data_IF_032109941898
#
_entry.id   IF_032109941898
#
_cell.length_a   1.000
_cell.length_b   1.000
_cell.length_c   1.000
_cell.angle_alpha   90.00
_cell.angle_beta   90.00
_cell.angle_gamma   90.00
#
_symmetry.space_group_name_H-M   'P 1'
#
loop_
_entity.id
_entity.type
_entity.pdbx_description
1 polymer ?
#
# COMPACT_ATOMS: atom_id res chain seq x y z
N UNK A 1 -2.33 -3.34 -4.80
CA UNK A 1 -1.77 -1.99 -3.59
C UNK A 1 -1.66 -0.70 -4.11
N UNK A 2 -1.68 -0.25 -3.32
CA UNK A 2 -1.81 1.31 -3.39
C UNK A 2 -0.69 2.25 -2.79
N UNK A 3 0.47 3.20 -3.13
CA UNK A 3 0.87 3.76 -2.44
C UNK A 3 1.65 5.00 -2.92
N UNK A 4 2.23 5.60 -2.16
CA UNK A 4 3.04 7.25 -2.69
C UNK A 4 4.18 7.47 -2.31
N UNK A 5 4.87 8.67 -2.85
CA UNK A 5 5.91 9.21 -2.65
C UNK A 5 7.51 8.32 -2.68
N UNK A 6 7.88 8.32 -1.82
CA UNK A 6 9.92 7.10 -1.48
C UNK A 6 9.69 5.45 -1.89
N UNK A 7 8.14 5.01 -1.63
CA UNK A 7 8.03 3.80 -1.18
C UNK A 7 8.12 2.92 -3.54
N UNK A 8 8.03 4.25 -3.71
CA UNK A 8 7.67 3.40 -5.27
C UNK A 8 9.01 2.24 -5.44
N UNK A 9 10.57 2.63 -5.46
CA UNK A 9 11.76 1.74 -5.68
C UNK A 9 11.25 0.38 -4.45
N UNK A 10 11.26 0.62 -3.40
CA UNK A 10 11.11 -1.03 -2.43
C UNK A 10 9.59 -1.60 -3.02
N UNK A 11 8.58 -1.29 -3.27
CA UNK A 11 7.21 -1.55 -3.67
C UNK A 11 7.61 -2.29 -4.78
N UNK A 12 8.36 -1.87 -6.05
CA UNK A 12 8.72 -2.34 -7.24
C UNK A 12 9.74 -3.63 -7.40
N UNK A 13 10.61 -3.30 -6.27
CA UNK A 13 11.36 -4.87 -5.51
C UNK A 13 10.59 -5.91 -4.95
N UNK A 14 9.89 -5.53 -4.16
CA UNK A 14 8.84 -6.39 -3.58
C UNK A 14 8.06 -7.00 -4.15
N UNK A 15 7.82 -6.39 -5.58
CA UNK A 15 6.94 -6.98 -6.26
C UNK A 15 7.36 -8.00 -7.04
N UNK A 16 8.49 -8.06 -7.67
CA UNK A 16 9.46 -8.99 -7.92
C UNK A 16 9.60 -10.11 -7.19
N UNK A 17 9.96 -10.01 -6.03
CA UNK A 17 9.69 -11.22 -5.24
C UNK A 17 8.56 -11.87 -4.72
N UNK A 18 7.79 -11.38 -4.63
CA UNK A 18 6.30 -11.70 -4.74
C UNK A 18 5.94 -12.69 -5.88
N UNK A 19 6.05 -11.82 -7.52
CA UNK A 19 5.55 -12.81 -8.83
C UNK A 19 6.50 -13.88 -8.53
N UNK A 20 8.10 -14.02 -8.28
CA UNK A 20 8.28 -15.06 -8.35
C UNK A 20 8.07 -15.83 -7.39
N UNK A 21 7.38 -15.88 -6.50
CA UNK A 21 6.58 -16.84 -5.49
C UNK A 21 5.20 -17.36 -6.04
N UNK A 22 4.41 -16.69 -7.37
CA UNK A 22 2.98 -16.74 -7.82
C UNK A 22 2.70 -16.02 -7.01
N UNK A 23 2.76 -14.99 -6.49
CA UNK A 23 1.93 -14.06 -5.94
C UNK A 23 1.59 -12.72 -7.10
N UNK A 24 0.55 -12.67 -7.39
CA UNK A 24 0.23 -11.27 -8.24
C UNK A 24 -0.21 -10.12 -7.96
N UNK A 25 0.14 -9.01 -7.98
CA UNK A 25 0.22 -7.89 -6.94
C UNK A 25 -0.28 -6.67 -7.87
N UNK A 26 -0.89 -5.85 -8.19
CA UNK A 26 -0.73 -4.58 -9.03
C UNK A 26 -0.72 -3.82 -7.92
N UNK A 27 -0.34 -2.93 -8.62
CA UNK A 27 0.45 -1.80 -8.56
C UNK A 27 -0.19 -0.35 -8.84
N UNK A 28 -0.66 0.12 -7.82
CA UNK A 28 -0.98 1.94 -8.06
C UNK A 28 -0.64 2.92 -7.14
N UNK A 29 0.33 3.84 -8.20
CA UNK A 29 1.19 4.90 -7.42
C UNK A 29 0.26 6.11 -7.80
N UNK A 30 -0.21 6.59 -6.35
CA UNK A 30 -0.71 8.24 -6.40
C UNK A 30 0.32 9.46 -6.12
N UNK A 31 0.19 9.94 -7.62
CA UNK A 31 1.18 11.01 -7.63
C UNK A 31 0.68 12.16 -7.62
N UNK A 32 -0.60 12.71 -7.19
CA UNK A 32 -1.00 13.48 -6.97
C UNK A 32 -2.33 13.67 -6.40
N UNK A 33 -2.39 14.53 -5.36
CA UNK A 33 -2.86 15.01 -4.26
C UNK A 33 -3.73 15.66 -4.32
N UNK A 34 -3.79 16.60 -4.94
CA UNK A 34 -4.43 17.68 -5.46
C UNK A 34 -3.93 18.77 -6.63
N UNK A 35 -5.13 18.60 -7.72
CA UNK A 35 -6.38 18.34 -7.25
C UNK A 35 -6.22 16.60 -7.99
N UNK A 36 -6.92 15.88 -6.81
CA UNK A 36 -6.82 14.33 -6.85
C UNK A 36 -7.74 13.52 -7.55
N UNK A 37 -7.24 12.59 -8.52
CA UNK A 37 -7.60 12.30 -9.97
C UNK A 37 -8.70 11.33 -9.76
N UNK A 38 -10.00 11.16 -8.79
CA UNK A 38 -10.66 10.66 -8.14
C UNK A 38 -11.72 9.94 -8.77
N UNK A 39 -12.12 9.85 -10.31
CA UNK A 39 -12.93 9.01 -11.05
C UNK A 39 -11.62 8.31 -12.11
N UNK A 40 -10.50 8.21 -12.28
CA UNK A 40 -9.30 7.40 -12.26
C UNK A 40 -9.47 6.57 -11.52
N UNK A 41 -8.80 7.43 -9.98
CA UNK A 41 -8.50 6.24 -9.26
C UNK A 41 -9.50 5.02 -8.92
N UNK A 42 -10.78 5.34 -8.63
CA UNK A 42 -12.07 5.33 -8.12
C UNK A 42 -12.00 3.73 -9.25
N UNK A 43 -12.14 4.09 -10.22
CA UNK A 43 -13.01 3.27 -11.35
C UNK A 43 -11.85 1.96 -11.36
N UNK A 44 -10.27 2.58 -10.93
CA UNK A 44 -9.08 1.34 -10.80
C UNK A 44 -9.29 0.16 -9.47
N UNK A 45 -9.62 1.25 -8.52
CA UNK A 45 -9.84 0.77 -7.33
C UNK A 45 -11.48 -0.15 -6.92
N UNK A 46 -12.22 0.13 -8.03
CA UNK A 46 -13.51 -0.48 -7.59
C UNK A 46 -13.52 -2.27 -8.37
N UNK A 47 -12.77 -2.33 -9.13
CA UNK A 47 -12.15 -3.68 -9.63
C UNK A 47 -11.35 -4.58 -9.09
N UNK A 48 -10.60 -4.03 -7.96
CA UNK A 48 -9.79 -4.71 -7.26
C UNK A 48 -10.75 -5.69 -6.01
N UNK A 49 -10.20 -7.38 -6.39
CA UNK A 49 -10.55 -8.14 -4.89
C UNK A 49 -9.79 -7.42 -3.63
N UNK A 50 -8.96 -6.78 -3.63
CA UNK A 50 -8.29 -6.62 -1.93
C UNK A 50 -7.91 -5.44 -2.77
N UNK A 51 -7.81 -4.47 -1.49
CA UNK A 51 -6.91 -3.23 -1.71
C UNK A 51 -6.21 -2.84 -0.15
N UNK A 52 -5.19 -3.24 -0.61
CA UNK A 52 -3.76 -2.45 0.89
C UNK A 52 -3.35 -0.75 0.31
N UNK A 53 -3.47 0.09 2.02
CA UNK A 53 -2.83 0.61 1.17
C UNK A 53 -1.27 1.09 2.41
N UNK A 54 -0.11 1.06 1.55
CA UNK A 54 0.93 1.80 2.18
C UNK A 54 1.56 2.83 2.70
N UNK A 55 1.92 2.98 3.46
CA UNK A 55 2.52 4.59 3.82
C UNK A 55 3.30 4.29 4.79
N UNK A 56 4.21 6.06 4.71
CA UNK A 56 4.74 6.31 5.80
C UNK A 56 4.32 7.51 6.59
N UNK A 57 3.47 6.97 7.56
CA UNK A 57 2.65 7.48 8.47
C UNK A 57 1.94 6.76 9.29
N UNK A 58 1.16 7.37 10.46
CA UNK A 58 0.49 6.46 11.35
C UNK A 58 -0.83 6.48 10.83
N UNK A 59 -1.47 7.49 10.28
CA UNK A 59 -2.89 8.01 10.22
C UNK A 59 -3.42 7.16 8.65
N UNK A 60 -2.94 6.85 8.38
CA UNK A 60 -3.23 6.17 6.80
C UNK A 60 -3.51 7.43 5.30
N UNK A 61 -2.99 8.40 5.51
CA UNK A 61 -3.58 9.59 4.85
C UNK A 61 -4.17 9.32 3.52
N UNK A 62 -3.35 8.57 2.66
CA UNK A 62 -3.73 8.41 1.60
C UNK A 62 -5.19 7.77 1.64
N UNK A 63 -5.03 6.87 2.37
CA UNK A 63 -6.21 5.91 2.33
C UNK A 63 -7.35 6.43 2.45
N UNK A 64 -7.22 7.48 3.46
CA UNK A 64 -8.28 8.64 4.04
C UNK A 64 -8.75 9.70 2.49
N UNK A 65 -7.73 9.77 2.16
CA UNK A 65 -8.08 10.99 0.62
C UNK A 65 -8.61 10.23 -0.53
N UNK A 66 -8.10 9.05 -0.91
CA UNK A 66 -9.23 8.29 -1.53
C UNK A 66 -10.51 7.90 -1.10
N UNK A 67 -10.74 7.95 0.30
CA UNK A 67 -11.97 7.48 0.47
C UNK A 67 -13.35 8.79 0.04
N UNK A 68 -12.27 9.97 1.05
CA UNK A 68 -12.95 10.90 0.88
C UNK A 68 -13.92 11.08 -0.57
N UNK A 69 -12.56 11.41 -1.51
CA UNK A 69 -12.66 11.45 -2.77
C UNK A 69 -13.73 10.59 -3.83
N UNK A 70 -13.60 9.50 -3.97
CA UNK A 70 -13.93 8.24 -4.18
C UNK A 70 -15.39 7.52 -3.73
N UNK A 71 -15.14 7.64 -2.47
CA UNK A 71 -15.88 6.55 -1.23
C UNK A 71 -15.31 5.26 -1.50
N UNK A 72 -14.22 4.95 -1.92
CA UNK A 72 -13.70 3.65 -1.88
C UNK A 72 -13.02 3.55 -0.65
N UNK A 73 -13.46 2.47 0.12
CA UNK A 73 -13.04 2.39 1.80
C UNK A 73 -11.62 1.39 1.61
N UNK A 74 -10.50 2.13 2.20
CA UNK A 74 -8.99 1.15 2.00
C UNK A 74 -9.14 0.54 3.53
N UNK A 75 -9.51 -0.80 4.24
CA UNK A 75 -9.87 -1.56 5.42
C UNK A 75 -7.86 -1.85 5.44
N UNK A 76 -7.36 -2.11 4.62
CA UNK A 76 -5.97 -2.80 4.95
C UNK A 76 -4.99 -2.01 4.39
N UNK A 77 -4.17 -1.36 5.64
CA UNK A 77 -3.24 -0.14 5.46
C UNK A 77 -1.84 -1.07 6.37
N UNK A 78 -0.28 -0.95 5.89
CA UNK A 78 0.75 -1.29 6.18
C UNK A 78 1.23 0.16 5.94
N UNK A 79 1.36 0.67 7.52
CA UNK A 79 1.60 1.76 8.26
C UNK A 79 2.99 1.88 8.50
N UNK A 80 4.13 2.70 8.51
CA UNK A 80 5.43 2.61 8.79
C UNK A 80 5.64 3.80 9.86
N UNK A 81 6.16 3.86 10.96
CA UNK A 81 5.96 5.69 11.07
C UNK A 81 7.07 5.72 12.19
N UNK A 82 8.75 4.70 12.15
CA UNK A 82 9.42 5.32 12.92
C UNK A 82 10.68 5.46 12.55
N UNK A 83 10.38 6.25 10.97
CA UNK A 83 11.23 7.15 11.00
C UNK A 83 12.34 6.35 10.03
N UNK A 84 11.94 5.28 9.57
CA UNK A 84 12.89 4.51 8.56
C UNK A 84 12.62 3.89 7.51
N UNK A 85 12.69 3.98 6.45
CA UNK A 85 12.41 3.74 5.39
C UNK A 85 11.43 1.53 5.43
N UNK A 86 10.93 2.11 4.30
CA UNK A 86 10.60 0.58 4.35
C UNK A 86 11.23 -0.11 4.15
N UNK A 87 12.22 -1.38 4.18
CA UNK A 87 13.01 -2.38 3.96
C UNK A 87 12.35 -3.10 2.68
N UNK A 88 13.00 -4.10 1.68
CA UNK A 88 12.09 -4.68 0.66
C UNK A 88 11.14 -5.91 1.43
N UNK A 89 12.02 -6.71 2.52
CA UNK A 89 11.77 -7.78 3.95
C UNK A 89 10.16 -7.62 4.21
N UNK A 90 10.07 -6.33 4.62
CA UNK A 90 9.56 -5.73 5.67
C UNK A 90 7.84 -5.69 4.30
N UNK A 91 8.36 -4.78 3.11
CA UNK A 91 7.38 -4.91 2.44
C UNK A 91 6.52 -6.49 1.48
N UNK A 92 7.34 -7.29 1.52
CA UNK A 92 7.42 -8.46 1.40
C UNK A 92 6.50 -9.40 2.51
N UNK A 93 7.30 -9.11 3.40
CA UNK A 93 6.34 -9.72 4.50
C UNK A 93 4.45 -9.12 4.89
N UNK A 94 4.79 -7.72 4.31
CA UNK A 94 3.45 -7.14 4.65
C UNK A 94 2.46 -7.65 3.39
N UNK A 95 2.75 -7.22 2.41
CA UNK A 95 2.21 -7.72 1.32
C UNK A 95 1.55 -9.17 1.11
N UNK A 96 3.04 -9.98 1.31
CA UNK A 96 2.17 -11.73 1.58
C UNK A 96 0.88 -11.81 2.36
N UNK A 97 1.35 -11.41 3.44
CA UNK A 97 0.32 -11.48 4.58
C UNK A 97 -1.17 -11.03 4.07
N UNK A 98 -1.12 -9.94 3.34
CA UNK A 98 -2.15 -9.65 2.63
C UNK A 98 -3.27 -9.91 1.98
N UNK A 99 -2.19 -10.80 1.12
CA UNK A 99 -2.18 -11.53 0.07
C UNK A 99 -2.61 -13.05 0.18
N UNK A 100 -2.67 -13.25 1.78
CA UNK A 100 -2.44 -15.21 2.02
C UNK A 100 -4.18 -14.69 2.62
N UNK A 101 -4.73 -13.43 3.24
CA UNK A 101 -6.27 -13.47 3.65
C UNK A 101 -5.83 -12.55 4.71
N UNK A 102 -4.87 -12.51 5.48
CA UNK A 102 -4.72 -11.85 7.00
C UNK A 102 -4.80 -10.52 6.72
N UNK A 103 -5.29 -9.85 7.93
CA UNK A 103 -5.12 -8.37 8.21
C UNK A 103 -3.50 -7.60 8.14
N UNK A 104 -3.46 -6.48 7.82
CA UNK A 104 -2.46 -5.59 7.67
C UNK A 104 -2.34 -5.23 8.60
N UNK A 105 -1.01 -5.16 9.14
CA UNK A 105 -0.70 -4.82 10.71
C UNK A 105 0.39 -3.68 10.12
N UNK A 106 0.82 -2.88 11.14
CA UNK A 106 1.35 -1.84 11.41
C UNK A 106 2.74 -2.55 11.03
N UNK A 107 3.95 -1.73 10.54
CA UNK A 107 5.29 -2.20 10.40
C UNK A 107 5.84 -1.93 11.70
N UNK A 108 6.49 -2.19 12.09
CA UNK A 108 7.52 -2.31 13.56
C UNK A 108 8.74 -2.11 13.38
N UNK A 109 9.72 -1.95 13.11
CA UNK A 109 11.07 -2.22 12.91
C UNK A 109 11.44 -2.17 14.76
N UNK A 110 11.36 -3.60 15.59
CA UNK A 110 11.86 -3.56 16.75
C UNK A 110 13.55 -2.98 17.06
N UNK A 111 13.14 -1.71 17.66
CA UNK A 111 14.99 -2.05 17.84
C UNK A 111 15.38 -2.66 19.01
N UNK A 112 15.99 -3.71 19.01
CA UNK A 112 17.13 -4.23 20.01
C UNK A 112 18.10 -2.89 20.76
#
# INVERSE_FOLDING_TARGET
MLAWGSTKGTVLDALKVLEAQGKRINYLQCRLMKPFPAEAVGRILREAKRIVSVEENYSGQLAQLVQEHTGVMITERANKFDGRPFSEDEMVRALSRVYDGAKAEPVVTHVR
#
